data_IF_599946963068
#
_entry.id   IF_599946963068
#
_cell.length_a   1.000
_cell.length_b   1.000
_cell.length_c   1.000
_cell.angle_alpha   90.00
_cell.angle_beta   90.00
_cell.angle_gamma   90.00
#
_symmetry.space_group_name_H-M   'P 1'
#
loop_
_entity.id
_entity.type
_entity.pdbx_description
1 polymer ?
#
# COMPACT_ATOMS: atom_id res chain seq x y z
N UNK A 1 -16.58 30.45 -3.60
CA UNK A 1 -16.94 29.25 -4.43
C UNK A 1 -17.47 27.87 -3.43
N UNK A 2 -18.24 27.08 -3.53
CA UNK A 2 -18.63 25.96 -2.95
C UNK A 2 -17.95 24.66 -3.70
N UNK A 3 -17.12 23.83 -3.38
CA UNK A 3 -16.89 22.45 -3.77
C UNK A 3 -17.33 21.39 -3.38
N UNK A 4 -17.83 20.36 -3.55
CA UNK A 4 -18.00 19.24 -2.48
C UNK A 4 -17.29 17.95 -3.47
N UNK A 5 -16.54 17.37 -2.57
CA UNK A 5 -15.73 15.98 -2.81
C UNK A 5 -16.15 15.11 -3.31
N UNK A 6 -16.84 13.99 -4.11
CA UNK A 6 -17.26 12.33 -3.76
C UNK A 6 -16.02 12.00 -4.38
N UNK A 7 -15.98 10.82 -3.20
CA UNK A 7 -14.80 9.99 -3.47
C UNK A 7 -15.58 8.17 -4.21
N UNK A 8 -14.75 8.14 -5.55
CA UNK A 8 -15.49 7.10 -6.36
C UNK A 8 -14.86 5.33 -5.71
N UNK A 9 -15.46 5.55 -4.28
CA UNK A 9 -15.03 4.13 -3.68
C UNK A 9 -15.68 2.66 -4.55
N UNK A 10 -14.61 1.80 -4.33
CA UNK A 10 -14.86 1.01 -5.41
C UNK A 10 -16.07 -0.39 -4.26
N UNK A 11 -17.30 -1.02 -5.01
CA UNK A 11 -17.97 -1.57 -4.25
C UNK A 11 -17.98 -2.77 -5.01
N UNK A 12 -17.41 -3.15 -5.84
CA UNK A 12 -17.67 -4.65 -6.46
C UNK A 12 -16.58 -5.13 -5.55
N UNK A 13 -16.88 -6.61 -6.75
CA UNK A 13 -16.63 -8.15 -5.43
C UNK A 13 -14.79 -7.78 -5.25
N UNK A 14 -14.28 -7.87 -4.29
CA UNK A 14 -13.06 -8.18 -4.06
C UNK A 14 -12.91 -9.96 -3.28
N UNK A 15 -11.40 -10.18 -3.58
CA UNK A 15 -11.21 -11.51 -2.65
C UNK A 15 -9.82 -11.42 -1.65
N UNK A 16 -9.86 -12.12 -0.93
CA UNK A 16 -8.71 -11.81 0.01
C UNK A 16 -7.90 -12.91 0.28
N UNK A 17 -8.45 -14.24 -0.43
CA UNK A 17 -8.08 -15.42 -0.24
C UNK A 17 -6.38 -15.22 -0.88
N UNK A 18 -6.06 -14.59 -1.77
CA UNK A 18 -5.04 -14.70 -2.80
C UNK A 18 -4.19 -14.27 -1.93
N UNK A 19 -3.75 -13.71 -0.62
CA UNK A 19 -2.97 -13.04 0.38
C UNK A 19 -2.31 -14.42 0.79
N UNK A 20 -1.38 -14.45 0.17
CA UNK A 20 -0.54 -15.28 0.96
C UNK A 20 0.43 -14.47 2.12
N UNK A 21 -0.40 -14.56 3.66
CA UNK A 21 0.03 -14.16 4.85
C UNK A 21 1.78 -14.69 5.29
N UNK A 22 1.90 -16.06 4.90
CA UNK A 22 3.24 -16.93 5.29
C UNK A 22 4.60 -16.06 4.61
N UNK A 23 4.23 -15.64 3.17
CA UNK A 23 5.42 -14.92 2.75
C UNK A 23 5.62 -13.31 3.20
N UNK A 24 4.95 -12.58 3.69
CA UNK A 24 4.76 -11.68 4.40
C UNK A 24 5.61 -11.32 5.31
N UNK A 25 6.34 -10.22 5.79
CA UNK A 25 6.94 -10.07 7.07
C UNK A 25 5.98 -9.62 8.39
N UNK A 26 6.45 -9.95 9.36
CA UNK A 26 5.90 -10.35 10.58
C UNK A 26 4.87 -8.16 11.04
N UNK A 27 5.54 -7.41 10.90
CA UNK A 27 5.01 -6.22 11.07
C UNK A 27 4.95 -5.32 9.54
N UNK A 28 3.58 -4.75 9.18
CA UNK A 28 3.24 -4.90 7.96
C UNK A 28 2.98 -3.43 8.12
N UNK A 29 3.63 -2.18 7.33
CA UNK A 29 2.30 -0.97 7.25
C UNK A 29 1.50 -1.23 5.75
N UNK A 30 0.00 -0.97 6.15
CA UNK A 30 -0.82 -1.28 5.13
C UNK A 30 -0.94 0.11 4.14
N UNK A 31 -0.64 -0.09 3.14
CA UNK A 31 -1.18 1.39 2.45
C UNK A 31 -2.21 0.73 1.04
N UNK A 32 -2.72 2.17 0.63
CA UNK A 32 -3.44 2.17 -0.47
C UNK A 32 -3.78 3.12 -1.39
N UNK A 33 -5.11 3.21 -2.24
CA UNK A 33 -5.48 3.93 -2.70
C UNK A 33 -6.97 4.62 -2.20
N UNK A 34 -7.33 5.73 -2.74
CA UNK A 34 -8.72 6.31 -1.99
C UNK A 34 -10.00 5.20 -2.73
N UNK A 35 -9.54 5.02 -4.03
CA UNK A 35 -10.63 3.25 -3.91
C UNK A 35 -10.82 2.43 -3.37
N UNK A 36 -10.01 1.79 -2.57
CA UNK A 36 -10.21 1.08 -1.99
C UNK A 36 -9.69 0.91 -0.58
N UNK A 37 -10.15 2.08 0.13
CA UNK A 37 -9.93 2.44 1.65
C UNK A 37 -11.35 1.74 2.31
N UNK A 38 -12.47 1.08 1.57
CA UNK A 38 -13.63 0.64 2.59
C UNK A 38 -13.31 -0.86 2.85
N UNK A 39 -12.48 -1.15 1.97
CA UNK A 39 -11.82 -3.29 2.35
C UNK A 39 -11.08 -2.78 3.51
N UNK A 40 -10.53 -1.42 3.92
CA UNK A 40 -8.63 -1.77 4.62
C UNK A 40 -9.07 -2.87 5.74
N UNK A 41 -9.99 -2.08 6.90
CA UNK A 41 -11.01 -2.86 7.59
C UNK A 41 -10.48 -4.50 7.56
N UNK A 42 -11.42 -4.94 6.32
CA UNK A 42 -11.12 -5.98 6.39
C UNK A 42 -9.97 -6.92 6.34
N UNK A 43 -8.84 -6.20 5.35
CA UNK A 43 -8.18 -6.79 5.35
C UNK A 43 -6.58 -6.53 5.84
N UNK A 44 -7.08 -5.33 7.22
CA UNK A 44 -6.20 -5.65 8.38
C UNK A 44 -6.43 -6.73 9.63
N UNK A 45 -8.06 -6.86 9.27
CA UNK A 45 -8.37 -8.22 10.45
C UNK A 45 -8.18 -9.97 10.10
N UNK A 46 -8.13 -9.12 8.79
CA UNK A 46 -7.35 -10.56 7.88
C UNK A 46 -6.30 -11.07 7.96
N UNK A 47 -5.35 -10.00 8.11
CA UNK A 47 -3.66 -10.42 8.45
C UNK A 47 -3.80 -10.61 9.75
N UNK A 48 -4.15 -10.10 10.84
CA UNK A 48 -4.42 -9.94 12.29
C UNK A 48 -4.67 -11.89 12.69
N UNK A 49 -5.76 -11.89 11.93
CA UNK A 49 -5.85 -13.18 12.24
C UNK A 49 -4.99 -13.91 11.76
N UNK A 50 -4.41 -14.10 11.17
CA UNK A 50 -3.02 -15.05 10.74
C UNK A 50 -1.86 -14.19 11.14
N UNK A 51 -1.70 -13.51 12.26
CA UNK A 51 -0.68 -13.40 13.28
C UNK A 51 -0.07 -12.59 13.32
N UNK A 52 -0.22 -11.23 11.88
CA UNK A 52 0.61 -10.03 11.50
C UNK A 52 0.20 -9.33 12.55
N UNK A 53 1.12 -8.05 12.77
CA UNK A 53 1.18 -6.96 13.17
C UNK A 53 0.83 -5.84 12.12
N UNK A 54 -0.69 -5.34 12.13
CA UNK A 54 -0.56 -4.42 10.51
C UNK A 54 -0.44 -2.87 11.60
N UNK A 55 -0.06 -2.32 11.08
CA UNK A 55 0.04 -0.42 11.03
C UNK A 55 -0.47 0.39 10.16
N UNK A 56 -1.61 0.92 10.56
CA UNK A 56 -1.93 2.23 9.42
C UNK A 56 -1.36 3.63 9.83
N UNK A 57 -0.93 4.34 9.34
CA UNK A 57 -0.58 5.40 8.97
C UNK A 57 -0.88 6.78 7.83
N UNK A 58 -0.90 8.04 8.55
CA UNK A 58 -1.03 9.00 7.62
C UNK A 58 -0.24 10.39 7.65
N UNK A 59 0.46 11.03 6.83
CA UNK A 59 0.96 12.54 7.04
C UNK A 59 -0.30 13.41 6.95
N UNK A 60 0.30 13.71 5.45
CA UNK A 60 -1.12 15.17 4.33
C UNK A 60 -2.23 14.32 4.12
N UNK A 61 -2.08 13.19 4.20
CA UNK A 61 -3.23 12.55 2.94
C UNK A 61 -4.51 12.54 4.01
N UNK A 62 -5.75 12.83 3.11
CA UNK A 62 -7.29 13.18 3.72
C UNK A 62 -7.40 11.97 4.81
N UNK A 63 -7.15 10.70 4.08
CA UNK A 63 -7.40 9.39 5.43
C UNK A 63 -6.36 8.66 5.42
N UNK A 64 -6.49 7.89 6.37
CA UNK A 64 -4.95 6.88 7.03
C UNK A 64 -5.02 5.80 6.18
N UNK A 65 -3.96 5.66 5.98
CA UNK A 65 -3.34 4.50 4.73
C UNK A 65 -3.41 4.70 3.38
N UNK A 66 -4.03 5.89 3.25
CA UNK A 66 -3.83 6.83 1.78
C UNK A 66 -2.39 7.07 0.85
N UNK A 67 -2.11 6.51 -0.27
CA UNK A 67 -1.42 7.19 -1.15
C UNK A 67 -1.97 7.75 -1.89
N UNK A 68 -1.03 9.11 -2.21
CA UNK A 68 -1.53 9.66 -3.96
C UNK A 68 -0.10 9.58 -4.59
N UNK A 69 -0.08 10.07 -5.87
CA UNK A 69 1.04 9.75 -6.78
C UNK A 69 2.21 10.12 -6.27
N UNK A 70 2.17 11.44 -5.74
CA UNK A 70 3.23 12.71 -5.65
C UNK A 70 3.31 12.15 -3.91
N UNK A 71 2.61 11.64 -2.77
CA UNK A 71 2.73 11.48 -1.39
C UNK A 71 2.32 10.38 -1.04
N UNK A 72 3.56 9.80 -0.79
CA UNK A 72 3.55 8.60 0.22
C UNK A 72 4.01 8.71 1.92
N UNK A 73 3.42 9.84 2.08
CA UNK A 73 4.01 9.84 3.64
C UNK A 73 3.32 9.21 4.62
N UNK A 74 2.03 8.61 4.08
CA UNK A 74 1.33 7.48 4.66
C UNK A 74 2.31 6.29 5.02
N UNK A 75 2.95 5.89 4.32
CA UNK A 75 4.23 4.75 4.29
C UNK A 75 5.10 5.14 5.09
N UNK A 76 5.88 6.53 4.52
CA UNK A 76 7.03 6.83 5.93
C UNK A 76 6.79 7.08 6.77
N UNK A 77 5.14 7.84 7.34
CA UNK A 77 5.04 7.66 8.58
C UNK A 77 5.43 6.57 9.66
N UNK A 78 5.16 5.46 8.91
CA UNK A 78 5.17 4.09 9.37
C UNK A 78 6.58 3.34 9.73
N UNK A 79 7.61 4.29 8.79
CA UNK A 79 8.64 3.78 8.03
C UNK A 79 9.78 3.15 9.49
N UNK A 80 9.57 4.01 10.34
CA UNK A 80 10.74 3.31 11.58
C UNK A 80 10.13 2.61 11.98
N UNK A 81 8.43 1.43 12.44
CA UNK A 81 8.11 0.73 12.65
C UNK A 81 7.51 -0.55 12.07
N UNK A 82 7.63 -0.84 10.97
CA UNK A 82 7.38 -1.94 9.89
C UNK A 82 8.36 -2.27 9.49
N UNK A 83 8.56 -3.87 9.05
CA UNK A 83 9.27 -4.74 8.50
C UNK A 83 9.03 -4.24 6.77
N UNK A 84 7.88 -4.45 6.48
CA UNK A 84 7.83 -4.21 4.88
C UNK A 84 6.21 -3.60 4.89
N UNK A 85 6.22 -3.19 3.45
CA UNK A 85 4.41 -2.39 3.40
C UNK A 85 3.64 -4.01 2.62
N UNK A 86 2.60 -3.68 2.74
CA UNK A 86 1.63 -4.03 2.09
C UNK A 86 0.80 -3.17 1.12
N UNK A 87 1.11 -2.77 -0.03
CA UNK A 87 0.38 -2.23 -1.32
C UNK A 87 -1.61 -3.12 -1.57
N UNK A 88 -2.33 -2.48 -0.94
CA UNK A 88 -3.61 -2.98 -1.45
C UNK A 88 -4.22 -2.32 -2.76
N UNK A 89 -4.50 -2.88 -3.63
CA UNK A 89 -5.03 -2.05 -4.77
C UNK A 89 -4.06 -2.30 -6.16
N UNK A 90 -4.48 -1.95 -6.92
CA UNK A 90 -4.00 -2.29 -8.48
C UNK A 90 -2.76 -0.94 -9.09
N UNK A 91 -2.27 -1.91 -10.22
CA UNK A 91 -1.28 -1.35 -10.77
C UNK A 91 0.12 -1.12 -9.96
N UNK A 92 1.45 -0.11 -10.38
CA UNK A 92 2.29 -0.58 -9.87
C UNK A 92 3.06 0.81 -9.30
N UNK A 93 2.55 2.30 -9.70
CA UNK A 93 2.97 3.30 -9.67
C UNK A 93 2.95 3.68 -7.93
N UNK A 94 2.31 3.90 -7.18
CA UNK A 94 2.05 3.83 -5.87
C UNK A 94 3.61 2.55 -4.90
N UNK A 95 3.53 1.55 -5.23
CA UNK A 95 4.13 0.99 -4.33
C UNK A 95 5.17 1.22 -4.76
N UNK A 96 5.81 1.32 -6.36
CA UNK A 96 6.97 1.91 -6.27
C UNK A 96 7.56 3.00 -5.51
N UNK A 97 6.92 3.77 -5.22
CA UNK A 97 6.75 4.91 -4.73
C UNK A 97 7.09 5.06 -3.70
N UNK A 98 6.70 3.72 -2.75
CA UNK A 98 6.50 3.59 -1.50
C UNK A 98 8.40 2.89 -1.34
N UNK A 99 8.18 1.74 -2.28
CA UNK A 99 9.69 0.94 -2.21
C UNK A 99 10.83 2.13 -2.08
N UNK A 100 10.84 3.00 -3.31
CA UNK A 100 11.91 4.38 -3.27
C UNK A 100 11.73 5.20 -1.97
N UNK A 101 10.65 5.96 -1.35
CA UNK A 101 10.42 6.68 -0.38
C UNK A 101 11.08 5.99 0.67
N UNK A 102 10.94 4.71 1.13
CA UNK A 102 11.07 3.79 2.26
C UNK A 102 12.55 2.88 2.37
N UNK A 103 12.55 2.71 1.28
CA UNK A 103 13.85 1.78 0.70
C UNK A 103 13.33 0.13 1.24
N UNK A 104 12.00 -0.19 1.52
CA UNK A 104 11.81 -0.50 2.02
C UNK A 104 11.19 -2.00 1.03
N UNK A 105 11.20 -3.15 1.23
CA UNK A 105 10.49 -4.10 0.64
C UNK A 105 8.60 -4.06 0.48
N UNK A 106 8.01 -4.01 -0.60
CA UNK A 106 6.61 -3.33 -0.84
C UNK A 106 6.03 -4.96 -1.45
N UNK A 107 5.39 -5.05 -0.83
CA UNK A 107 4.34 -6.39 -1.28
C UNK A 107 2.80 -5.83 -1.53
N UNK A 108 2.38 -6.32 -3.13
CA UNK A 108 1.51 -5.88 -3.73
C UNK A 108 0.39 -6.64 -3.55
N UNK A 109 -0.79 -6.41 -3.57
CA UNK A 109 -1.98 -7.56 -3.54
C UNK A 109 -3.35 -6.80 -4.06
N UNK A 110 -3.23 -7.25 -5.81
CA UNK A 110 -4.55 -6.62 -6.39
C UNK A 110 -5.81 -7.31 -6.41
N UNK A 111 -6.73 -6.65 -5.96
CA UNK A 111 -7.71 -7.20 -5.28
C UNK A 111 -8.84 -7.44 -6.04
N UNK A 112 -8.85 -7.27 -7.28
CA UNK A 112 -9.79 -7.46 -8.68
C UNK A 112 -9.05 -8.92 -9.11
N UNK A 113 -7.79 -8.58 -9.39
CA UNK A 113 -7.21 -10.34 -9.82
C UNK A 113 -7.30 -11.28 -9.04
N UNK A 114 -6.97 -10.87 -7.71
CA UNK A 114 -6.55 -11.62 -6.80
C UNK A 114 -5.28 -12.10 -6.99
N UNK A 115 -4.42 -11.36 -7.09
CA UNK A 115 -2.65 -11.89 -7.16
C UNK A 115 -2.25 -11.30 -6.50
N UNK A 116 -1.66 -11.75 -5.42
CA UNK A 116 -0.66 -10.84 -4.77
C UNK A 116 1.64 -11.36 -5.63
N UNK A 117 2.06 -10.42 -5.61
CA UNK A 117 3.43 -9.54 -6.17
C UNK A 117 4.10 -8.73 -5.23
N UNK A 118 5.24 -8.71 -5.52
CA UNK A 118 5.97 -7.81 -4.49
C UNK A 118 7.08 -7.17 -5.63
N UNK A 119 7.54 -5.58 -5.44
CA UNK A 119 8.19 -4.76 -6.29
C UNK A 119 9.72 -5.36 -5.87
N UNK A 120 10.12 -5.52 -7.58
CA UNK A 120 11.79 -5.93 -7.50
C UNK A 120 12.40 -5.02 -6.75
N UNK A 121 13.15 -5.16 -5.31
CA UNK A 121 14.41 -3.53 -5.09
C UNK A 121 15.08 -3.14 -6.17
N UNK A 122 15.77 -4.01 -6.95
CA UNK A 122 16.71 -3.74 -8.24
C UNK A 122 15.70 -2.62 -8.92
N UNK A 123 14.63 -2.87 -9.42
CA UNK A 123 13.45 -2.16 -10.48
C UNK A 123 13.42 -1.00 -9.80
N UNK A 124 12.87 -1.01 -8.60
CA UNK A 124 12.75 0.26 -8.08
C UNK A 124 14.37 1.11 -8.39
N UNK A 125 15.68 0.86 -7.13
CA UNK A 125 16.56 1.10 -7.60
C UNK A 125 16.94 1.68 -8.77
N UNK A 126 16.74 0.98 -9.96
CA UNK A 126 17.17 1.88 -11.17
C UNK A 126 16.22 2.89 -10.95
N UNK A 127 14.94 3.19 -11.23
CA UNK A 127 13.98 3.75 -11.82
C UNK A 127 14.13 5.13 -10.73
N UNK A 128 14.53 4.75 -9.51
CA UNK A 128 15.15 6.25 -8.43
C UNK A 128 16.47 6.36 -9.36
N UNK A 129 17.41 6.10 -9.82
CA UNK A 129 18.99 6.44 -10.14
C UNK A 129 18.25 7.34 -11.54
N UNK A 130 17.56 6.49 -12.26
CA UNK A 130 17.06 7.03 -13.51
C UNK A 130 16.36 8.38 -13.30
N UNK A 131 15.64 8.86 -12.71
CA UNK A 131 14.78 9.96 -12.01
C UNK A 131 15.87 11.11 -11.68
N UNK A 132 16.35 10.91 -10.66
CA UNK A 132 17.94 11.53 -10.28
C UNK A 132 18.61 12.30 -11.48
N UNK A 133 18.74 11.40 -12.84
CA UNK A 133 19.77 12.18 -13.80
C UNK A 133 18.82 12.77 -14.61
N UNK A 134 17.64 12.67 -14.72
CA UNK A 134 16.65 13.69 -15.53
C UNK A 134 16.35 15.30 -14.78
#
# INVERSE_FOLDING_TARGET
MKIMMVEGRYTGPITLEGINAAELPQRLGLVSTVQFLDQIGDVRAFLEKQGKEVLTGKMRQKYDTQLLGCDQGAAESMNGEVDAFLYFGTGRFHPLGVAISTEKDVYCYDPIEGIQSKIPREEAMRLNRKRKAA
#
